data_IF_913614412221
#
_entry.id   IF_913614412221
#
_cell.length_a   1.000
_cell.length_b   1.000
_cell.length_c   1.000
_cell.angle_alpha   90.00
_cell.angle_beta   90.00
_cell.angle_gamma   90.00
#
_symmetry.space_group_name_H-M   'P 1'
#
loop_
_entity.id
_entity.type
_entity.pdbx_description
1 polymer ?
#
# COMPACT_ATOMS: atom_id res chain seq x y z
N UNK A 1 -17.69 -0.31 6.57
CA UNK A 1 -16.64 0.15 6.45
C UNK A 1 -15.59 -1.25 5.36
N UNK A 2 -14.32 -0.34 4.65
CA UNK A 2 -13.70 -0.89 3.80
C UNK A 2 -12.68 -1.04 4.65
N UNK A 3 -11.84 -2.44 4.47
CA UNK A 3 -10.53 -2.45 4.79
C UNK A 3 -9.47 -3.17 3.95
N UNK A 4 -8.79 -2.73 3.32
CA UNK A 4 -7.62 -2.88 2.68
C UNK A 4 -6.44 -3.43 3.75
N UNK A 5 -6.55 -5.06 3.62
CA UNK A 5 -5.32 -5.78 3.90
C UNK A 5 -4.36 -5.79 3.17
N UNK A 6 -2.87 -5.23 3.71
CA UNK A 6 -1.82 -5.49 2.69
C UNK A 6 -1.03 -6.46 3.31
N UNK A 7 -0.90 -7.70 2.99
CA UNK A 7 0.03 -8.90 3.05
C UNK A 7 1.19 -8.75 2.51
N UNK A 8 2.92 -8.96 3.01
CA UNK A 8 4.17 -9.02 2.50
C UNK A 8 4.58 -9.96 3.03
N UNK A 9 4.75 -11.21 2.59
CA UNK A 9 5.21 -12.31 3.73
C UNK A 9 5.59 -13.46 1.85
N UNK A 10 6.59 -14.15 1.65
CA UNK A 10 6.93 -15.17 0.47
C UNK A 10 6.18 -16.25 0.78
N UNK A 11 6.35 -17.02 2.36
CA UNK A 11 6.20 -17.98 3.02
C UNK A 11 4.30 -18.27 3.23
N UNK A 12 3.64 -19.52 2.56
CA UNK A 12 2.53 -19.46 2.48
C UNK A 12 1.84 -19.78 3.59
N UNK A 13 2.54 -20.80 4.72
CA UNK A 13 2.79 -20.88 5.75
C UNK A 13 3.64 -20.58 6.97
N UNK A 14 3.78 -18.44 6.84
CA UNK A 14 4.06 -18.19 7.90
C UNK A 14 3.21 -17.98 8.83
N UNK A 15 3.71 -17.46 9.69
CA UNK A 15 2.86 -17.11 11.25
C UNK A 15 2.16 -15.67 10.77
N UNK A 16 3.06 -14.67 9.78
CA UNK A 16 2.28 -13.97 9.29
C UNK A 16 1.23 -14.36 8.50
N UNK A 17 0.81 -15.23 7.77
CA UNK A 17 -0.40 -15.63 6.97
C UNK A 17 -0.92 -16.17 7.99
N UNK A 18 -1.18 -16.22 8.86
CA UNK A 18 -2.07 -16.81 10.30
C UNK A 18 -2.98 -15.45 11.04
N UNK A 19 -2.04 -14.87 10.86
CA UNK A 19 -2.36 -13.19 11.36
C UNK A 19 -3.20 -12.31 10.33
N UNK A 20 -3.04 -12.39 8.84
CA UNK A 20 -3.33 -12.21 7.94
C UNK A 20 -5.01 -12.98 7.88
N UNK A 21 -5.10 -14.12 7.98
CA UNK A 21 -6.40 -14.66 8.12
C UNK A 21 -7.33 -14.59 8.95
N UNK A 22 -6.76 -14.89 10.08
CA UNK A 22 -6.97 -14.25 11.63
C UNK A 22 -7.75 -12.82 11.16
N UNK A 23 -7.00 -11.99 10.48
CA UNK A 23 -7.13 -10.92 10.76
C UNK A 23 -8.69 -10.39 9.58
N UNK A 24 -8.56 -11.07 8.30
CA UNK A 24 -9.45 -10.89 7.67
C UNK A 24 -10.83 -11.78 8.23
N UNK A 25 -10.98 -12.73 8.73
CA UNK A 25 -11.89 -13.54 9.74
C UNK A 25 -12.84 -12.23 10.16
N UNK A 26 -12.22 -11.92 11.73
CA UNK A 26 -12.51 -10.85 12.17
C UNK A 26 -13.34 -10.00 11.67
N UNK A 27 -12.29 -9.23 10.45
CA UNK A 27 -12.72 -7.64 10.20
C UNK A 27 -14.42 -8.46 9.30
N UNK A 28 -14.38 -9.48 8.39
CA UNK A 28 -15.37 -9.90 7.85
C UNK A 28 -16.60 -10.32 8.71
N UNK A 29 -16.25 -10.70 9.66
CA UNK A 29 -17.42 -11.00 10.89
C UNK A 29 -18.29 -10.03 11.14
N UNK A 30 -17.50 -8.53 11.54
CA UNK A 30 -17.83 -7.40 11.59
C UNK A 30 -18.61 -6.65 10.94
N UNK A 31 -19.06 -7.17 9.58
CA UNK A 31 -19.64 -7.10 8.50
C UNK A 31 -18.62 -5.91 7.65
N UNK A 32 -17.30 -5.81 7.82
CA UNK A 32 -16.58 -4.87 6.72
C UNK A 32 -16.27 -5.55 5.74
N UNK A 33 -16.30 -4.84 4.37
CA UNK A 33 -15.37 -4.78 3.34
C UNK A 33 -14.34 -5.17 3.19
N UNK A 34 -13.82 -6.16 2.59
CA UNK A 34 -12.15 -6.39 2.88
C UNK A 34 -11.55 -7.07 1.63
N UNK A 35 -10.63 -6.33 1.08
CA UNK A 35 -9.67 -6.59 0.16
C UNK A 35 -8.16 -6.48 0.54
N UNK A 36 -7.91 -8.34 -0.06
CA UNK A 36 -6.53 -8.48 0.30
C UNK A 36 -5.86 -7.93 -0.95
N UNK A 37 -4.49 -7.50 -0.70
CA UNK A 37 -3.43 -7.07 -1.57
C UNK A 37 -2.33 -7.96 -0.94
N UNK A 38 -1.89 -9.01 -1.52
CA UNK A 38 -1.00 -9.71 -1.22
C UNK A 38 0.54 -9.72 -1.88
N UNK A 39 1.52 -8.76 -1.87
CA UNK A 39 2.62 -8.14 -3.06
C UNK A 39 3.24 -9.52 -3.35
N UNK A 40 3.22 -10.51 -2.85
CA UNK A 40 4.37 -11.77 -2.77
C UNK A 40 3.07 -12.84 -4.33
N UNK A 41 2.55 -12.81 -3.56
CA UNK A 41 1.43 -13.88 -4.49
C UNK A 41 1.21 -12.65 -6.29
N UNK A 42 1.35 -11.80 -6.23
CA UNK A 42 1.33 -10.91 -7.24
C UNK A 42 2.64 -10.36 -7.97
N UNK A 43 3.49 -10.79 -7.12
CA UNK A 43 4.97 -11.02 -7.94
C UNK A 43 5.16 -9.40 -7.91
N UNK A 44 4.64 -7.83 -6.94
CA UNK A 44 4.78 -6.67 -7.44
C UNK A 44 6.27 -6.65 -7.45
N UNK A 45 6.16 -5.47 -8.80
CA UNK A 45 7.97 -4.97 -8.66
C UNK A 45 8.13 -3.73 -7.34
N UNK A 46 8.97 -4.05 -6.69
CA UNK A 46 9.38 -3.49 -5.80
C UNK A 46 10.02 -1.93 -6.04
N UNK A 47 10.66 -2.16 -7.18
CA UNK A 47 11.77 -1.32 -8.30
C UNK A 47 11.16 -0.15 -8.89
N UNK A 48 11.24 1.18 -7.84
CA UNK A 48 11.50 2.43 -8.82
C UNK A 48 12.39 2.70 -9.64
N UNK A 49 11.24 3.01 -11.03
CA UNK A 49 12.21 3.08 -12.49
C UNK A 49 13.23 4.66 -12.14
N UNK A 50 14.20 4.91 -13.30
CA UNK A 50 14.36 6.35 -13.37
C UNK A 50 13.77 7.61 -13.76
N UNK A 51 12.68 7.05 -14.63
CA UNK A 51 11.90 8.31 -15.02
C UNK A 51 10.70 8.34 -14.39
N UNK A 52 10.36 7.32 -13.11
CA UNK A 52 9.17 7.11 -12.03
C UNK A 52 9.93 8.10 -11.03
N UNK A 53 11.08 7.89 -10.61
CA UNK A 53 11.70 8.83 -9.85
C UNK A 53 12.01 10.37 -10.57
N UNK A 54 12.29 10.61 -11.93
CA UNK A 54 12.32 12.14 -12.30
C UNK A 54 11.17 13.03 -11.94
N UNK A 55 9.69 12.05 -12.46
CA UNK A 55 8.65 12.38 -12.08
C UNK A 55 7.73 12.29 -10.82
N UNK A 56 8.25 11.77 -9.88
CA UNK A 56 7.90 11.51 -8.64
C UNK A 56 7.22 12.63 -7.56
N UNK A 57 8.15 14.08 -7.82
CA UNK A 57 7.43 14.93 -7.39
C UNK A 57 6.17 15.60 -8.02
N UNK A 58 6.73 15.52 -9.05
CA UNK A 58 5.50 16.57 -9.96
C UNK A 58 3.71 15.85 -10.40
N UNK A 59 3.64 14.34 -10.36
CA UNK A 59 2.78 13.84 -10.41
C UNK A 59 2.52 12.37 -10.30
N UNK A 60 1.50 11.21 -10.62
CA UNK A 60 1.78 10.52 -9.92
C UNK A 60 2.26 9.28 -10.94
N UNK A 61 3.09 8.29 -10.45
CA UNK A 61 3.64 7.07 -11.90
C UNK A 61 2.63 6.59 -12.76
N UNK A 62 2.81 6.49 -14.25
CA UNK A 62 2.08 6.77 -15.42
C UNK A 62 2.23 5.01 -15.46
N UNK A 63 2.88 4.16 -14.68
CA UNK A 63 3.05 2.72 -15.07
C UNK A 63 1.51 2.39 -14.98
N UNK A 64 1.05 1.61 -15.33
CA UNK A 64 -0.41 0.82 -15.96
C UNK A 64 -0.32 -0.23 -14.52
N UNK A 65 0.35 -0.67 -14.74
CA UNK A 65 0.53 -1.69 -13.14
C UNK A 65 -0.17 -1.16 -11.83
N UNK A 66 0.46 -0.15 -11.48
CA UNK A 66 0.14 0.93 -10.59
C UNK A 66 -1.28 1.60 -10.10
N UNK A 67 -2.04 1.49 -10.88
CA UNK A 67 -3.73 2.13 -10.81
C UNK A 67 -4.52 0.76 -10.18
N UNK A 68 -4.28 -0.44 -10.21
CA UNK A 68 -4.69 -1.05 -8.98
C UNK A 68 -4.58 -0.62 -7.99
N UNK A 69 -3.83 -0.95 -7.53
CA UNK A 69 -3.26 -0.38 -6.29
C UNK A 69 -3.78 1.33 -5.81
N UNK A 70 -3.37 2.20 -6.59
CA UNK A 70 -4.30 4.01 -6.59
C UNK A 70 -5.39 3.27 -6.14
N UNK A 71 -6.21 2.54 -6.94
CA UNK A 71 -8.02 2.02 -6.61
C UNK A 71 -8.09 1.73 -5.47
N UNK A 72 -7.23 0.46 -4.96
CA UNK A 72 -7.48 0.12 -3.48
C UNK A 72 -7.34 0.87 -2.39
N UNK A 73 -6.14 2.20 -3.02
CA UNK A 73 -6.03 3.07 -1.75
C UNK A 73 -7.10 4.39 -1.44
N UNK A 74 -7.89 4.75 -3.26
CA UNK A 74 -9.57 5.41 -2.83
C UNK A 74 -10.30 4.63 -2.10
N UNK A 75 -10.67 3.41 -2.52
CA UNK A 75 -11.52 2.84 -2.05
C UNK A 75 -11.52 2.23 -0.75
N UNK A 76 -9.90 2.20 -0.01
CA UNK A 76 -9.51 1.94 1.85
C UNK A 76 -10.23 2.97 2.27
N UNK A 77 -10.93 2.36 3.74
CA UNK A 77 -10.95 3.23 4.78
C UNK A 77 -10.42 3.47 5.76
N UNK A 78 -9.82 2.10 5.85
CA UNK A 78 -9.33 1.44 6.67
C UNK A 78 -7.47 0.90 6.49
N UNK A 79 -6.28 0.55 6.85
CA UNK A 79 -5.59 0.20 6.13
C UNK A 79 -4.70 -0.68 6.76
N UNK A 80 -4.69 -2.30 6.77
CA UNK A 80 -4.04 -2.95 8.13
C UNK A 80 -2.70 -4.08 7.28
N UNK A 81 -1.62 -3.06 7.52
CA UNK A 81 -0.43 -4.01 7.44
C UNK A 81 0.14 -5.22 7.90
N UNK A 82 0.10 -6.51 7.32
CA UNK A 82 0.52 -7.62 7.77
C UNK A 82 1.98 -8.18 7.25
N UNK A 83 3.10 -8.23 7.97
CA UNK A 83 4.70 -8.17 7.75
C UNK A 83 5.58 -8.02 8.87
N UNK A 84 6.17 -9.02 8.42
CA UNK A 84 7.43 -9.24 9.56
C UNK A 84 8.01 -7.99 9.61
N UNK A 85 8.82 -7.98 11.14
CA UNK A 85 10.06 -6.70 11.11
C UNK A 85 11.08 -7.31 10.52
N UNK A 86 11.95 -6.96 9.39
CA UNK A 86 13.29 -7.36 9.16
C UNK A 86 14.45 -6.35 8.80
N UNK A 87 15.24 -6.54 8.99
CA UNK A 87 16.45 -5.38 9.56
C UNK A 87 15.59 -4.83 9.76
N UNK A 88 14.74 -4.14 11.47
CA UNK A 88 14.46 -3.13 11.92
C UNK A 88 13.77 -2.44 11.34
N UNK A 89 13.05 -2.83 10.19
CA UNK A 89 12.23 -2.03 9.54
C UNK A 89 11.20 -3.21 8.38
N UNK A 90 10.33 -2.71 7.30
CA UNK A 90 9.62 -3.29 6.45
C UNK A 90 10.59 -4.00 5.41
N UNK A 91 10.06 -5.12 5.11
CA UNK A 91 10.24 -5.95 4.14
C UNK A 91 10.49 -4.82 2.74
N UNK A 92 11.86 -5.54 1.90
CA UNK A 92 11.75 -4.50 0.71
C UNK A 92 10.71 -4.51 -0.62
N UNK A 93 9.79 -6.09 -0.50
CA UNK A 93 8.80 -5.68 -1.23
C UNK A 93 7.81 -4.63 -0.95
N UNK A 94 7.77 -4.39 0.31
CA UNK A 94 6.71 -3.48 1.14
C UNK A 94 6.83 -2.14 0.90
N UNK A 95 8.14 -1.92 1.32
CA UNK A 95 8.84 -0.75 1.03
C UNK A 95 8.81 0.12 -0.08
N UNK A 96 9.36 -0.95 -1.76
CA UNK A 96 9.04 -0.57 -2.89
C UNK A 96 7.72 -0.16 -3.20
N UNK A 97 6.38 -1.09 -2.67
CA UNK A 97 5.47 -0.83 -2.98
C UNK A 97 4.80 0.82 -2.00
N UNK A 98 5.47 1.15 -1.06
CA UNK A 98 5.13 2.58 -0.66
C UNK A 98 5.80 3.75 -1.68
N UNK A 99 7.45 3.04 -2.29
CA UNK A 99 7.61 4.17 -3.00
C UNK A 99 7.15 4.43 -3.83
N UNK A 100 6.09 3.90 -4.59
CA UNK A 100 5.93 3.25 -6.21
C UNK A 100 4.33 3.83 -5.93
N UNK A 101 3.76 3.74 -5.12
CA UNK A 101 2.22 3.96 -4.64
C UNK A 101 1.44 4.94 -4.24
N UNK A 102 2.39 5.08 -2.85
CA UNK A 102 2.07 6.74 -2.11
C UNK A 102 2.54 7.59 -2.47
N UNK A 103 2.42 8.12 -3.75
CA UNK A 103 3.18 9.01 -4.86
C UNK A 103 2.15 10.31 -4.83
N UNK A 104 2.99 11.17 -4.61
CA UNK A 104 2.11 12.70 -5.58
C UNK A 104 0.96 12.58 -6.12
N UNK A 105 0.11 13.08 -6.23
CA UNK A 105 -1.31 13.08 -6.86
C UNK A 105 -2.31 11.76 -6.12
N UNK A 106 -1.58 11.12 -5.50
CA UNK A 106 -2.04 9.71 -4.60
C UNK A 106 -2.77 10.11 -3.22
N UNK A 107 -1.37 9.69 -2.25
CA UNK A 107 -1.41 9.55 -1.17
C UNK A 107 -1.14 11.28 -0.61
N UNK A 108 -0.43 11.93 -0.93
CA UNK A 108 -0.19 13.28 -0.88
C UNK A 108 -0.14 14.34 -2.03
N UNK A 109 0.02 15.40 -1.90
CA UNK A 109 0.37 16.59 -2.68
C UNK A 109 1.52 17.70 -2.04
N UNK A 110 2.54 17.91 -3.67
CA UNK A 110 3.59 18.78 -2.53
C UNK A 110 3.01 20.05 -2.84
N UNK A 111 3.21 21.07 -2.26
CA UNK A 111 3.30 22.68 -2.05
C UNK A 111 4.04 23.29 -3.36
N UNK A 112 2.81 23.76 -4.15
CA UNK A 112 3.86 24.93 -5.00
C UNK A 112 4.45 25.60 -4.66
N UNK A 113 5.86 25.51 -4.05
CA UNK A 113 7.15 26.83 -3.73
C UNK A 113 6.80 26.70 -1.99
N UNK A 114 6.80 27.51 -1.01
CA UNK A 114 7.07 27.51 0.73
C UNK A 114 5.39 26.96 1.04
N UNK A 115 5.21 25.93 1.56
CA UNK A 115 3.87 25.20 2.03
C UNK A 115 4.39 24.04 2.40
N UNK A 116 3.04 23.78 3.30
CA UNK A 116 3.38 22.32 3.65
C UNK A 116 2.62 20.91 2.65
N UNK A 117 3.28 19.64 2.81
CA UNK A 117 2.64 18.49 2.50
C UNK A 117 0.69 18.62 2.93
N UNK A 118 0.51 18.20 1.54
CA UNK A 118 -1.25 18.16 1.78
C UNK A 118 -1.45 16.28 1.89
N UNK A 119 -1.97 15.86 2.95
CA UNK A 119 -2.40 14.43 3.10
C UNK A 119 -3.56 14.37 1.65
N UNK A 120 -3.74 13.50 1.23
CA UNK A 120 -4.91 13.06 -0.23
C UNK A 120 -5.55 12.12 0.78
N UNK A 121 -4.93 11.49 1.67
CA UNK A 121 -5.35 10.22 2.08
C UNK A 121 -6.31 10.50 3.10
N UNK A 122 -7.67 11.05 3.08
CA UNK A 122 -8.17 12.03 4.13
C UNK A 122 -9.53 10.85 4.70
N UNK A 123 -9.70 9.93 3.57
CA UNK A 123 -10.84 9.27 3.94
C UNK A 123 -10.43 7.85 4.80
N UNK A 124 -8.51 7.39 5.26
CA UNK A 124 -8.48 6.48 5.96
C UNK A 124 -8.12 7.13 7.26
N UNK A 125 -8.83 6.29 8.31
CA UNK A 125 -8.66 6.49 9.98
C UNK A 125 -7.56 5.32 10.06
#
# INVERSE_FOLDING_TARGET
MRALVVYCHPVPESFCAAIRDTAIDVLMRRGWEVRLLDLYAEKFDPVMGCDERRSYNDQAPQDPALKPHFELLNWAEAILFVYPTWWYGLPAMLKGWLDRVWATDVAFKLPTGKGRIKSLMTHVT
#
